data_IF_019190140608
#
_entry.id   IF_019190140608
#
_cell.length_a   1.000
_cell.length_b   1.000
_cell.length_c   1.000
_cell.angle_alpha   90.00
_cell.angle_beta   90.00
_cell.angle_gamma   90.00
#
_symmetry.space_group_name_H-M   'P 1'
#
loop_
_entity.id
_entity.type
_entity.pdbx_description
1 polymer ?
#
# COMPACT_ATOMS: atom_id res chain seq x y z
N UNK A 1 1.17 6.35 2.95
CA UNK A 1 -0.40 5.83 3.15
C UNK A 1 -0.83 6.08 4.80
N UNK A 2 -0.53 4.61 5.52
CA UNK A 2 -0.91 4.52 6.65
C UNK A 2 0.35 5.32 7.91
N UNK A 3 1.29 5.84 7.50
CA UNK A 3 2.36 6.32 7.79
C UNK A 3 2.98 5.60 9.56
N UNK A 4 4.17 6.07 9.80
CA UNK A 4 4.77 5.12 10.85
C UNK A 4 5.60 6.08 11.58
N UNK A 5 4.92 6.13 13.28
CA UNK A 5 5.80 6.83 14.18
C UNK A 5 5.91 5.99 14.84
N UNK A 6 7.65 5.93 15.09
CA UNK A 6 7.85 5.20 15.99
C UNK A 6 7.65 3.66 15.99
N UNK A 7 8.27 3.57 14.40
CA UNK A 7 7.61 1.77 13.97
C UNK A 7 6.50 1.55 14.30
N UNK A 8 5.54 2.35 14.88
CA UNK A 8 3.93 1.79 14.62
C UNK A 8 2.93 2.50 13.78
N UNK A 9 2.25 1.97 13.19
CA UNK A 9 1.34 2.48 12.40
C UNK A 9 -0.10 1.98 13.17
N UNK A 10 -0.94 3.06 13.60
CA UNK A 10 -2.51 2.90 13.77
C UNK A 10 -3.24 3.41 12.68
N UNK A 11 -4.02 2.34 12.40
CA UNK A 11 -4.94 1.90 10.90
C UNK A 11 -6.23 1.93 11.44
N UNK A 12 -7.66 1.53 10.86
CA UNK A 12 -8.72 1.25 10.99
C UNK A 12 -8.55 -0.46 10.25
N UNK A 13 -9.07 -1.08 11.22
CA UNK A 13 -9.45 -2.50 10.45
C UNK A 13 -10.64 -3.02 9.26
N UNK A 14 -11.16 -4.05 9.53
CA UNK A 14 -12.33 -4.37 8.59
C UNK A 14 -13.46 -4.52 9.44
N UNK A 15 -13.23 -4.55 10.83
CA UNK A 15 -13.82 -4.72 11.61
C UNK A 15 -14.80 -2.97 12.12
N UNK A 16 -13.78 -1.95 11.89
CA UNK A 16 -14.22 -0.91 12.28
C UNK A 16 -13.49 -0.52 13.56
N UNK A 17 -12.80 -1.17 13.97
CA UNK A 17 -11.39 -0.72 14.90
C UNK A 17 -10.24 -0.46 14.25
N UNK A 18 -9.84 0.98 15.74
CA UNK A 18 -8.22 0.95 15.72
C UNK A 18 -7.62 0.14 16.30
N UNK A 19 -6.54 -0.49 15.19
CA UNK A 19 -5.22 -1.66 15.52
C UNK A 19 -4.46 -0.55 15.48
N UNK A 20 -3.64 -0.85 16.43
CA UNK A 20 -1.80 -0.50 16.54
C UNK A 20 -1.09 -2.12 16.33
N UNK A 21 -0.93 -1.85 15.04
CA UNK A 21 0.35 -2.70 14.74
C UNK A 21 1.91 -1.81 14.89
N UNK A 22 3.02 -2.55 15.97
CA UNK A 22 4.24 -2.50 15.60
C UNK A 22 5.24 -3.17 14.69
N UNK A 23 6.35 -2.58 13.54
CA UNK A 23 7.17 -3.24 12.26
C UNK A 23 8.17 -3.31 13.08
N UNK A 24 8.71 -4.13 13.57
CA UNK A 24 10.71 -4.24 13.92
C UNK A 24 10.97 -5.53 13.20
N UNK A 25 11.63 -5.19 12.29
CA UNK A 25 12.54 -5.87 11.46
C UNK A 25 12.97 -7.36 12.37
N UNK A 26 13.66 -7.09 13.27
CA UNK A 26 14.26 -7.90 14.40
C UNK A 26 13.52 -8.87 15.40
N UNK A 27 12.03 -8.75 15.02
CA UNK A 27 10.97 -9.49 15.79
C UNK A 27 9.94 -9.94 14.61
N UNK A 28 10.35 -9.88 13.17
CA UNK A 28 9.04 -10.09 12.34
C UNK A 28 9.94 -10.11 11.25
N UNK A 29 9.96 -11.11 11.37
CA UNK A 29 10.69 -11.98 9.46
C UNK A 29 10.25 -11.81 7.84
N UNK A 30 9.08 -11.69 8.69
CA UNK A 30 8.22 -11.42 7.44
C UNK A 30 7.96 -9.93 6.70
N UNK A 31 8.44 -9.02 7.66
CA UNK A 31 8.62 -7.52 8.02
C UNK A 31 10.20 -6.97 7.44
N UNK A 32 10.76 -8.20 8.00
CA UNK A 32 12.15 -7.88 7.18
C UNK A 32 12.33 -8.51 6.28
N UNK A 33 11.84 -9.57 5.69
CA UNK A 33 11.97 -10.29 3.82
C UNK A 33 11.40 -9.13 3.18
N UNK A 34 9.82 -8.63 3.37
CA UNK A 34 9.31 -7.82 2.33
C UNK A 34 9.35 -6.27 2.38
N UNK A 35 9.89 -6.00 3.25
CA UNK A 35 10.48 -4.65 3.69
C UNK A 35 10.61 -3.65 2.59
N UNK A 36 11.68 -4.02 1.56
CA UNK A 36 11.58 -2.92 0.38
C UNK A 36 11.48 -4.17 -0.70
N UNK A 37 10.32 -4.89 -0.69
CA UNK A 37 9.21 -5.43 -2.43
C UNK A 37 8.60 -4.09 -2.70
N UNK A 38 8.40 -4.17 -4.12
CA UNK A 38 7.15 -3.33 -4.94
C UNK A 38 5.92 -4.01 -4.13
N UNK A 39 4.86 -2.72 -4.59
CA UNK A 39 3.71 -3.33 -3.76
C UNK A 39 3.21 -4.66 -4.35
N UNK A 40 2.97 -4.93 -5.65
CA UNK A 40 2.76 -6.54 -6.22
C UNK A 40 3.29 -7.89 -6.02
N UNK A 41 5.15 -7.08 -5.55
CA UNK A 41 5.40 -8.28 -4.62
C UNK A 41 4.95 -8.87 -2.50
N UNK A 42 5.13 -7.54 -2.49
CA UNK A 42 4.55 -7.81 -1.26
C UNK A 42 2.82 -8.26 -1.28
N UNK A 43 2.07 -8.07 -2.04
CA UNK A 43 0.60 -8.43 -2.17
C UNK A 43 0.60 -10.02 -2.13
N UNK A 44 1.70 -10.09 -3.06
CA UNK A 44 2.02 -12.20 -3.64
C UNK A 44 2.44 -12.48 -2.59
N UNK A 45 3.36 -11.86 -1.82
CA UNK A 45 3.85 -12.73 -0.42
C UNK A 45 2.81 -12.77 0.69
N UNK A 46 2.15 -11.80 0.95
CA UNK A 46 1.20 -11.95 1.37
C UNK A 46 -0.29 -13.41 1.22
N UNK A 47 -0.53 -12.99 -0.02
CA UNK A 47 -1.26 -14.15 -0.49
C UNK A 47 -0.66 -15.86 -0.35
N UNK A 48 0.31 -16.18 -0.49
CA UNK A 48 1.06 -17.07 0.12
C UNK A 48 1.62 -17.50 1.71
N UNK A 49 1.39 -16.46 2.21
CA UNK A 49 1.39 -16.43 3.50
C UNK A 49 -0.06 -16.94 4.69
N UNK A 50 -1.11 -16.37 3.49
CA UNK A 50 -2.15 -17.01 4.04
C UNK A 50 -2.80 -18.36 3.27
N UNK A 51 -2.23 -18.86 2.39
CA UNK A 51 -2.14 -20.34 1.34
C UNK A 51 -1.54 -21.22 2.56
N UNK A 52 -0.02 -20.57 3.44
CA UNK A 52 0.73 -21.70 3.76
C UNK A 52 0.10 -21.80 5.79
N UNK A 53 -0.32 -20.58 6.04
CA UNK A 53 -1.05 -20.35 6.83
C UNK A 53 -2.70 -21.50 7.13
N UNK A 54 -3.50 -21.53 6.08
CA UNK A 54 -4.54 -22.48 5.83
C UNK A 54 -4.38 -23.95 5.64
N UNK A 55 -2.86 -24.25 5.16
CA UNK A 55 -2.24 -25.45 5.04
C UNK A 55 -2.47 -25.98 6.61
N UNK A 56 -1.06 -24.99 7.11
CA UNK A 56 -1.23 -25.39 8.60
C UNK A 56 -2.58 -25.71 9.63
N UNK A 57 -3.47 -25.45 9.41
CA UNK A 57 -4.27 -24.88 9.88
C UNK A 57 -5.24 -26.09 9.87
N UNK A 58 -5.30 -26.58 8.67
CA UNK A 58 -6.08 -27.68 8.04
C UNK A 58 -5.68 -28.90 9.15
N UNK A 59 -4.27 -29.15 8.61
CA UNK A 59 -3.24 -30.20 9.06
C UNK A 59 -3.73 -30.30 10.75
N UNK A 60 -3.94 -29.55 10.95
CA UNK A 60 -4.11 -29.08 12.67
C UNK A 60 -5.42 -29.56 13.40
N UNK A 61 -6.31 -29.71 12.02
CA UNK A 61 -7.84 -30.13 12.56
C UNK A 61 -7.83 -31.54 12.75
N UNK A 62 -7.14 -32.17 11.77
CA UNK A 62 -7.04 -33.48 11.10
C UNK A 62 -6.28 -34.27 12.27
N UNK A 63 -6.19 -34.30 13.98
CA UNK A 63 -5.67 -34.88 14.65
C UNK A 63 -6.23 -35.43 15.50
N UNK A 64 -6.24 -36.99 15.02
CA UNK A 64 -6.83 -38.34 16.02
C UNK A 64 -5.97 -38.77 16.58
N UNK A 65 -4.86 -38.97 17.45
CA UNK A 65 -4.12 -39.82 18.08
C UNK A 65 -3.80 -38.50 19.50
N UNK A 66 -3.51 -39.15 20.51
CA UNK A 66 -2.84 -38.98 21.49
C UNK A 66 -1.24 -38.64 21.56
N UNK A 67 -0.52 -39.29 20.14
CA UNK A 67 0.86 -38.77 19.95
C UNK A 67 0.75 -37.62 18.81
N UNK A 68 -0.14 -37.20 18.42
CA UNK A 68 -0.28 -35.74 17.67
C UNK A 68 -0.88 -34.40 18.79
N UNK A 69 -1.23 -34.95 19.85
CA UNK A 69 -2.13 -34.30 20.57
C UNK A 69 -0.72 -33.85 21.47
N UNK A 70 0.33 -34.24 21.68
CA UNK A 70 1.72 -33.99 22.23
C UNK A 70 2.77 -33.31 21.38
N UNK A 71 2.66 -33.75 20.51
CA UNK A 71 3.12 -33.03 19.18
C UNK A 71 2.61 -31.60 18.89
N UNK A 72 1.17 -31.76 18.99
CA UNK A 72 0.48 -30.06 18.61
C UNK A 72 0.42 -29.11 20.24
N UNK A 73 0.77 -29.75 21.08
CA UNK A 73 1.00 -28.62 22.27
C UNK A 73 3.02 -28.58 22.11
N UNK A 74 3.35 -28.72 21.52
CA UNK A 74 4.78 -28.67 21.31
C UNK A 74 4.81 -27.68 20.43
N UNK A 75 4.07 -27.68 19.22
CA UNK A 75 3.59 -26.39 17.88
C UNK A 75 3.18 -25.26 18.12
N UNK A 76 2.51 -25.16 19.13
CA UNK A 76 0.96 -24.25 19.79
C UNK A 76 1.71 -22.88 19.74
N UNK A 77 2.86 -22.99 20.67
CA UNK A 77 3.24 -21.01 20.08
C UNK A 77 3.83 -20.70 18.72
N UNK A 78 4.59 -21.65 18.37
CA UNK A 78 4.56 -21.10 16.82
C UNK A 78 3.71 -21.42 15.73
N UNK A 79 2.54 -21.92 16.30
CA UNK A 79 1.43 -21.97 15.28
C UNK A 79 0.70 -20.38 15.61
N UNK A 80 0.44 -20.01 16.89
CA UNK A 80 0.25 -19.05 17.69
C UNK A 80 0.67 -17.56 16.72
N UNK A 81 2.50 -17.73 17.09
CA UNK A 81 3.20 -16.84 16.30
C UNK A 81 2.87 -16.03 15.11
N UNK A 82 2.64 -17.54 13.97
CA UNK A 82 2.10 -17.22 12.85
C UNK A 82 0.99 -16.91 12.82
N UNK A 83 0.12 -17.04 13.48
CA UNK A 83 -1.12 -16.44 13.31
C UNK A 83 -1.49 -14.94 13.42
N UNK A 84 -0.91 -14.56 14.47
CA UNK A 84 -0.84 -13.25 14.66
C UNK A 84 0.36 -12.23 13.55
N UNK A 85 1.14 -12.80 12.98
CA UNK A 85 2.01 -12.52 11.82
C UNK A 85 0.75 -12.39 10.52
N UNK A 86 0.43 -13.35 10.32
CA UNK A 86 -1.00 -12.87 9.16
C UNK A 86 -1.70 -12.34 9.61
N UNK A 87 -2.57 -12.26 10.55
CA UNK A 87 -3.67 -11.32 11.23
C UNK A 87 -2.74 -9.68 10.62
N UNK A 88 -1.71 -9.42 10.89
CA UNK A 88 -1.12 -7.85 10.77
C UNK A 88 -1.16 -7.56 9.66
N UNK A 89 -0.50 -8.69 9.19
CA UNK A 89 0.00 -8.14 7.58
C UNK A 89 -1.24 -8.39 6.69
N UNK A 90 -2.20 -8.96 7.01
CA UNK A 90 -3.23 -9.13 6.22
C UNK A 90 -3.81 -7.87 6.48
N UNK A 91 -4.37 -7.38 7.76
CA UNK A 91 -5.19 -6.07 8.42
C UNK A 91 -4.46 -4.75 7.21
N UNK A 92 -2.83 -4.98 7.41
CA UNK A 92 -1.93 -3.76 6.71
C UNK A 92 -2.20 -3.70 5.60
N UNK A 93 -2.36 -5.17 4.38
CA UNK A 93 -2.28 -4.88 3.09
C UNK A 93 -3.88 -4.46 2.44
N UNK A 94 -5.14 -5.05 3.77
CA UNK A 94 -6.14 -4.31 3.47
C UNK A 94 -6.73 -3.17 3.33
N UNK A 95 -5.93 -2.53 4.89
CA UNK A 95 -6.03 -1.12 4.85
C UNK A 95 -5.53 -0.06 3.65
N UNK A 96 -4.21 -0.67 3.24
CA UNK A 96 -3.50 0.13 2.03
C UNK A 96 -3.98 -0.53 0.86
N UNK A 97 -4.34 -1.50 0.43
CA UNK A 97 -5.14 -1.64 -0.54
C UNK A 97 -6.26 -0.16 -1.21
N UNK A 98 -7.51 -0.50 0.30
CA UNK A 98 -8.02 0.60 0.13
C UNK A 98 -7.96 1.52 -0.40
N UNK A 99 -6.74 2.55 0.38
CA UNK A 99 -6.37 3.58 0.38
C UNK A 99 -6.03 3.80 -1.38
N UNK A 100 -5.18 3.03 -1.98
CA UNK A 100 -4.95 2.61 -2.54
C UNK A 100 -5.86 3.01 -4.07
N UNK A 101 -6.84 1.89 -3.51
CA UNK A 101 -8.38 2.19 -4.11
C UNK A 101 -9.05 3.47 -4.91
N UNK A 102 -9.29 4.10 -3.27
CA UNK A 102 -9.56 5.49 -2.92
C UNK A 102 -9.30 6.84 -3.69
N UNK A 103 -8.16 6.56 -3.79
CA UNK A 103 -6.90 7.80 -4.23
C UNK A 103 -6.82 7.94 -6.07
N UNK A 104 -6.86 5.93 -6.36
CA UNK A 104 -6.79 5.51 -7.71
C UNK A 104 -5.12 5.92 -7.88
N UNK A 105 -4.46 5.84 -6.66
CA UNK A 105 -3.07 5.94 -6.53
C UNK A 105 -2.06 5.15 -7.89
N UNK A 106 -2.35 3.96 -8.77
CA UNK A 106 -1.72 3.40 -9.19
C UNK A 106 -1.79 4.17 -10.58
N UNK A 107 -2.87 4.74 -10.82
CA UNK A 107 -2.60 5.83 -12.11
C UNK A 107 -2.18 7.31 -11.69
N UNK A 108 -2.32 7.45 -10.73
CA UNK A 108 -1.39 8.59 -10.08
C UNK A 108 0.07 8.72 -10.36
N UNK A 109 0.74 7.07 -9.71
CA UNK A 109 2.27 7.23 -9.89
C UNK A 109 2.49 6.63 -11.50
N UNK A 110 1.77 6.24 -12.56
CA UNK A 110 1.69 6.26 -13.50
C UNK A 110 2.18 7.43 -14.18
N UNK A 111 1.10 8.08 -13.80
CA UNK A 111 1.44 9.78 -14.60
C UNK A 111 2.13 10.76 -14.04
N UNK A 112 2.52 10.43 -12.60
CA UNK A 112 4.02 10.65 -12.23
C UNK A 112 5.39 10.16 -12.74
N UNK A 113 5.14 9.22 -13.26
CA UNK A 113 6.43 8.60 -13.81
C UNK A 113 6.86 9.15 -15.08
N UNK A 114 5.56 9.72 -15.76
CA UNK A 114 5.10 10.07 -17.27
C UNK A 114 5.63 11.30 -17.33
N UNK A 115 5.40 12.17 -16.19
CA UNK A 115 5.88 13.46 -16.42
C UNK A 115 7.26 13.27 -16.14
N UNK A 116 8.01 12.45 -15.42
CA UNK A 116 9.05 12.27 -14.54
C UNK A 116 9.91 12.00 -15.64
N UNK A 117 9.41 11.22 -16.63
CA UNK A 117 10.38 10.68 -17.98
C UNK A 117 10.31 12.02 -19.12
N UNK A 118 9.68 12.45 -19.51
CA UNK A 118 9.12 13.60 -20.37
C UNK A 118 10.55 14.78 -20.27
N UNK A 119 11.24 14.61 -21.50
CA UNK A 119 12.23 15.47 -21.43
C UNK A 119 11.56 17.18 -22.00
N UNK A 120 10.48 17.23 -22.72
CA UNK A 120 10.05 18.68 -23.34
C UNK A 120 9.56 19.26 -22.25
N UNK A 121 9.90 20.51 -21.46
CA UNK A 121 8.98 21.11 -20.96
C UNK A 121 7.86 21.54 -21.46
N UNK A 122 7.30 22.12 -22.34
CA UNK A 122 6.30 22.38 -23.00
C UNK A 122 5.40 20.76 -23.25
N UNK A 123 5.68 19.96 -23.12
CA UNK A 123 4.94 18.46 -23.25
C UNK A 123 4.82 18.23 -21.59
N UNK A 124 4.86 18.35 -20.74
CA UNK A 124 4.62 18.47 -19.26
C UNK A 124 4.01 19.25 -19.06
N UNK A 125 3.79 20.59 -19.42
CA UNK A 125 2.71 21.55 -18.80
C UNK A 125 1.46 21.17 -19.43
N UNK A 126 1.76 20.48 -21.06
CA UNK A 126 0.35 19.55 -21.75
C UNK A 126 -0.50 18.93 -20.79
N UNK A 127 0.48 17.74 -20.55
CA UNK A 127 -0.01 16.92 -19.70
C UNK A 127 -0.69 17.29 -18.79
N UNK A 128 -0.06 17.88 -17.76
CA UNK A 128 -0.46 18.40 -16.71
C UNK A 128 -1.83 19.29 -16.77
N UNK A 129 -1.68 20.12 -17.42
CA UNK A 129 -3.27 20.81 -18.03
C UNK A 129 -4.36 19.79 -18.39
N UNK A 130 -4.09 19.07 -19.17
CA UNK A 130 -5.05 17.93 -19.50
C UNK A 130 -5.93 17.13 -18.08
N UNK A 131 -4.18 16.61 -17.14
CA UNK A 131 -5.29 15.70 -16.19
C UNK A 131 -5.76 17.05 -15.34
N UNK A 132 -5.88 18.44 -14.79
CA UNK A 132 -6.10 18.72 -14.28
C UNK A 132 -7.50 19.11 -14.50
N UNK A 133 -7.95 19.96 -15.84
CA UNK A 133 -8.64 20.70 -16.08
C UNK A 133 -9.46 19.81 -16.92
N UNK A 134 -9.53 18.45 -16.80
CA UNK A 134 -10.30 17.55 -17.43
C UNK A 134 -10.76 17.75 -18.78
N UNK A 135 -11.32 17.11 -19.57
CA UNK A 135 -12.38 17.81 -20.65
C UNK A 135 -13.18 18.11 -20.64
N UNK A 136 -12.94 19.69 -21.29
CA UNK A 136 -13.78 21.04 -20.57
C UNK A 136 -15.29 19.83 -21.21
N UNK A 137 -16.03 19.43 -22.32
CA UNK A 137 -16.89 18.53 -22.85
C UNK A 137 -17.43 17.93 -21.69
N UNK A 138 -16.89 17.09 -21.01
CA UNK A 138 -17.43 16.27 -19.52
C UNK A 138 -17.49 16.62 -18.14
N UNK A 139 -17.65 18.52 -18.28
CA UNK A 139 -17.95 18.66 -16.47
C UNK A 139 -17.19 18.77 -15.87
N UNK A 140 -15.64 18.70 -16.04
CA UNK A 140 -15.02 19.39 -15.41
C UNK A 140 -13.90 19.14 -13.83
N UNK A 141 -14.36 17.79 -13.28
CA UNK A 141 -14.40 17.15 -12.43
C UNK A 141 -12.74 16.63 -12.18
N UNK A 142 -11.85 17.50 -11.38
CA UNK A 142 -10.17 16.58 -11.31
C UNK A 142 -10.24 15.31 -11.05
N UNK A 143 -10.10 14.26 -11.81
CA UNK A 143 -9.06 13.11 -11.81
C UNK A 143 -8.59 12.55 -10.54
N UNK A 144 -8.20 13.48 -9.93
CA UNK A 144 -7.17 13.20 -8.79
C UNK A 144 -7.71 14.13 -7.39
N UNK A 145 -7.52 13.32 -6.69
CA UNK A 145 -7.61 13.82 -5.14
C UNK A 145 -6.16 15.29 -4.99
N UNK A 146 -6.93 16.24 -4.22
CA UNK A 146 -6.18 17.34 -4.10
C UNK A 146 -4.60 17.43 -3.36
N UNK A 147 -4.74 16.40 -2.42
CA UNK A 147 -3.75 16.27 -1.83
C UNK A 147 -2.53 15.70 -2.69
N UNK A 148 -2.86 14.43 -3.62
CA UNK A 148 -2.09 13.49 -4.82
C UNK A 148 -1.51 15.01 -5.89
N UNK A 149 -2.70 15.91 -6.24
CA UNK A 149 -2.64 17.04 -7.15
C UNK A 149 -1.40 17.76 -6.20
N UNK A 150 -1.44 18.34 -5.30
CA UNK A 150 -0.64 19.10 -5.01
C UNK A 150 0.85 18.62 -4.77
N UNK A 151 1.14 17.36 -4.44
CA UNK A 151 2.19 16.87 -4.42
C UNK A 151 2.93 16.56 -6.16
N UNK A 152 2.06 16.34 -7.14
CA UNK A 152 2.24 16.48 -8.76
C UNK A 152 2.61 17.42 -9.27
N UNK A 153 2.19 18.66 -8.77
CA UNK A 153 2.37 20.13 -9.10
C UNK A 153 3.53 20.57 -8.38
N UNK A 154 3.71 19.97 -6.99
CA UNK A 154 5.29 20.41 -6.70
C UNK A 154 6.43 19.44 -7.37
N UNK A 155 6.17 18.04 -7.75
CA UNK A 155 7.27 17.61 -8.25
C UNK A 155 7.42 17.73 -9.71
N UNK A 156 6.35 18.16 -10.54
CA UNK A 156 6.57 19.16 -11.70
C UNK A 156 7.51 20.45 -11.73
N UNK A 157 7.43 21.19 -10.89
CA UNK A 157 7.52 22.44 -10.00
C UNK A 157 9.45 22.23 -10.34
N UNK A 158 9.50 21.33 -9.36
CA UNK A 158 11.07 20.81 -9.27
C UNK A 158 11.49 20.43 -10.58
N UNK A 159 11.02 19.36 -10.93
CA UNK A 159 11.72 18.90 -12.91
C UNK A 159 11.83 20.01 -13.27
N UNK A 160 11.08 21.26 -13.65
CA UNK A 160 11.02 22.26 -14.35
C UNK A 160 11.85 23.21 -13.97
N UNK A 161 12.44 23.49 -12.93
CA UNK A 161 12.88 24.37 -12.03
C UNK A 161 12.60 25.80 -11.84
N UNK A 162 11.13 25.76 -12.30
CA UNK A 162 10.00 26.75 -12.92
C UNK A 162 8.72 26.88 -12.36
N UNK A 163 8.49 27.73 -11.64
CA UNK A 163 7.14 27.80 -11.30
C UNK A 163 5.71 28.65 -11.89
N UNK A 164 6.48 29.33 -13.13
CA UNK A 164 5.72 29.74 -13.66
C UNK A 164 4.12 29.19 -14.38
N UNK A 165 4.37 27.89 -14.63
CA UNK A 165 3.40 27.11 -15.04
C UNK A 165 2.64 27.21 -14.46
N UNK A 166 2.58 27.32 -13.32
CA UNK A 166 1.07 27.44 -12.14
C UNK A 166 0.12 28.99 -12.33
N UNK A 167 0.54 29.72 -13.14
CA UNK A 167 -0.25 30.67 -13.12
C UNK A 167 -0.89 30.56 -14.37
N UNK A 168 -0.63 29.10 -15.39
CA UNK A 168 -0.79 29.08 -16.33
C UNK A 168 -2.40 27.24 -16.19
N UNK A 169 -2.08 26.84 -14.90
CA UNK A 169 -2.93 25.93 -14.30
C UNK A 169 -3.85 26.48 -13.70
N UNK A 170 -3.98 27.40 -13.22
CA UNK A 170 -5.37 28.81 -12.09
C UNK A 170 -6.52 29.05 -13.53
N UNK A 171 -6.23 29.09 -14.95
CA UNK A 171 -7.57 29.58 -15.46
C UNK A 171 -8.66 28.32 -15.22
#
# INVERSE_FOLDING_TARGET
LLGLNNNKASFTDSSGKTVVSTFTPETDDFYQKYLFSDYGQFCSSIKRLVEDFQRRRNEHESMESLGDIKDFISRYPEFKKLSGIVDKHVSVVDEISKKVQERDLLSVSLFEQDVLVTSAPGSVVTKVKKELLGNPEQGGKPKMKREDLFRVLLLVALKLQDSSFLSQVQA
#
